data_IF_807111017222
#
_entry.id   IF_807111017222
#
_cell.length_a   1.000
_cell.length_b   1.000
_cell.length_c   1.000
_cell.angle_alpha   90.00
_cell.angle_beta   90.00
_cell.angle_gamma   90.00
#
_symmetry.space_group_name_H-M   'P 1'
#
loop_
_entity.id
_entity.type
_entity.pdbx_description
1 polymer ?
#
# COMPACT_ATOMS: atom_id res chain seq x y z
N UNK A 1 -52.26 14.43 19.51
CA UNK A 1 -51.90 13.63 18.50
C UNK A 1 -51.95 13.64 17.57
N UNK A 2 -49.89 14.02 17.08
CA UNK A 2 -49.50 14.37 15.37
C UNK A 2 -48.90 13.33 15.56
N UNK A 3 -48.81 12.29 15.04
CA UNK A 3 -47.50 11.47 14.77
C UNK A 3 -47.01 11.60 13.62
N UNK A 4 -45.19 11.98 14.66
CA UNK A 4 -44.18 12.94 13.05
C UNK A 4 -43.66 11.47 12.83
N UNK A 5 -43.80 11.04 11.38
CA UNK A 5 -43.32 10.05 10.57
C UNK A 5 -41.96 10.71 10.45
N UNK A 6 -40.86 9.69 11.17
CA UNK A 6 -39.49 10.38 10.81
C UNK A 6 -39.72 9.35 9.30
N UNK A 7 -39.22 10.08 8.43
CA UNK A 7 -38.94 9.27 6.82
C UNK A 7 -37.36 9.38 6.92
N UNK A 8 -36.89 8.33 7.33
CA UNK A 8 -35.31 8.02 6.95
C UNK A 8 -35.29 8.45 5.25
N UNK A 9 -34.75 9.54 4.80
CA UNK A 9 -34.52 9.57 3.32
C UNK A 9 -33.10 9.45 3.34
N UNK A 10 -32.90 8.11 2.98
CA UNK A 10 -31.64 7.71 2.38
C UNK A 10 -31.40 8.09 1.23
N UNK A 11 -30.90 9.15 1.05
CA UNK A 11 -30.67 10.19 -0.43
C UNK A 11 -29.47 9.25 -0.73
N UNK A 12 -29.52 8.37 -1.80
CA UNK A 12 -28.78 7.49 -2.71
C UNK A 12 -29.16 8.58 -3.75
N UNK A 13 -28.32 9.38 -3.51
CA UNK A 13 -28.26 9.87 -5.30
C UNK A 13 -27.59 9.01 -6.56
N UNK A 14 -28.76 8.40 -6.82
CA UNK A 14 -28.81 7.18 -7.87
C UNK A 14 -28.41 8.54 -8.96
N UNK A 15 -27.47 9.10 -9.22
CA UNK A 15 -27.14 9.63 -10.81
C UNK A 15 -27.70 8.38 -11.57
N UNK A 16 -29.13 8.80 -12.42
CA UNK A 16 -29.44 7.55 -13.23
C UNK A 16 -28.45 7.14 -13.99
N UNK A 17 -28.54 5.89 -14.22
CA UNK A 17 -27.98 5.37 -15.35
C UNK A 17 -28.23 6.06 -16.36
N UNK A 18 -27.31 6.70 -16.86
CA UNK A 18 -27.32 7.22 -18.09
C UNK A 18 -26.05 6.50 -19.08
N UNK A 19 -26.75 5.30 -19.40
CA UNK A 19 -25.98 4.18 -19.97
C UNK A 19 -24.57 4.75 -20.61
N UNK A 20 -24.07 5.10 -20.33
CA UNK A 20 -22.34 5.65 -20.50
C UNK A 20 -21.54 4.37 -19.41
N UNK A 21 -21.55 3.22 -20.07
CA UNK A 21 -20.90 2.41 -19.84
C UNK A 21 -19.35 2.82 -20.39
N UNK A 22 -18.51 3.38 -19.54
CA UNK A 22 -17.13 3.85 -19.73
C UNK A 22 -16.85 5.67 -19.78
N UNK A 23 -17.42 5.92 -19.42
CA UNK A 23 -16.95 8.02 -19.07
C UNK A 23 -16.43 7.55 -17.65
N UNK A 24 -14.87 7.82 -18.09
CA UNK A 24 -14.30 8.43 -16.78
C UNK A 24 -14.71 9.87 -16.28
N UNK A 25 -14.32 9.78 -14.93
CA UNK A 25 -14.97 10.68 -14.13
C UNK A 25 -14.09 11.73 -14.20
N UNK A 26 -14.28 12.68 -14.22
CA UNK A 26 -13.02 13.95 -14.47
C UNK A 26 -12.73 14.34 -13.25
N UNK A 27 -11.48 14.91 -12.82
CA UNK A 27 -11.44 15.64 -11.77
C UNK A 27 -12.81 16.70 -10.83
N UNK A 28 -13.87 17.69 -11.62
CA UNK A 28 -14.15 18.39 -11.02
C UNK A 28 -15.64 17.46 -10.92
N UNK A 29 -15.78 16.52 -11.36
CA UNK A 29 -16.73 15.40 -11.21
C UNK A 29 -16.28 14.64 -10.12
N UNK A 30 -15.25 14.09 -9.45
CA UNK A 30 -14.81 13.61 -8.18
C UNK A 30 -15.18 14.89 -7.31
N UNK A 31 -14.40 16.14 -7.69
CA UNK A 31 -14.49 17.47 -6.37
C UNK A 31 -15.46 17.46 -6.42
N UNK A 32 -16.65 17.76 -7.24
CA UNK A 32 -18.05 17.57 -7.01
C UNK A 32 -18.48 16.75 -5.83
N UNK A 33 -18.46 15.73 -6.45
CA UNK A 33 -19.08 14.40 -5.13
C UNK A 33 -18.28 14.38 -3.99
N UNK A 34 -17.32 14.77 -3.79
CA UNK A 34 -16.19 14.36 -2.49
C UNK A 34 -17.06 15.88 -1.56
N UNK A 35 -17.39 16.98 -2.38
CA UNK A 35 -17.46 18.41 -1.62
C UNK A 35 -19.44 17.99 -1.44
N UNK A 36 -19.95 17.30 -2.07
CA UNK A 36 -22.14 17.00 -1.47
C UNK A 36 -22.08 16.45 -1.18
N UNK A 37 -21.19 15.53 -0.38
CA UNK A 37 -21.62 14.67 0.74
C UNK A 37 -21.46 14.82 2.38
N UNK A 38 -22.70 14.77 2.78
CA UNK A 38 -23.17 15.46 3.49
C UNK A 38 -22.30 15.32 4.97
N UNK A 39 -21.50 15.89 6.04
CA UNK A 39 -20.51 15.32 7.29
C UNK A 39 -21.31 14.15 7.75
N UNK A 40 -20.53 13.26 7.98
CA UNK A 40 -20.67 11.77 8.58
C UNK A 40 -21.12 10.58 7.82
N UNK A 41 -21.34 10.93 6.83
CA UNK A 41 -21.11 10.01 5.08
C UNK A 41 -20.41 9.39 4.70
N UNK A 42 -20.02 8.49 4.06
CA UNK A 42 -18.68 8.05 3.31
C UNK A 42 -19.28 8.49 1.82
N UNK A 43 -18.02 8.58 1.22
CA UNK A 43 -18.15 8.89 -0.49
C UNK A 43 -17.83 7.38 -0.89
N UNK A 44 -18.73 6.87 -1.91
CA UNK A 44 -18.29 5.60 -2.69
C UNK A 44 -18.06 6.24 -4.25
N UNK A 45 -16.80 5.64 -4.27
CA UNK A 45 -16.34 5.71 -5.88
C UNK A 45 -16.27 3.72 -6.41
N UNK A 46 -17.09 2.85 -5.32
CA UNK A 46 -17.09 1.29 -5.69
C UNK A 46 -17.31 1.16 -7.24
N UNK A 47 -16.58 0.63 -7.62
CA UNK A 47 -16.50 -0.11 -8.87
C UNK A 47 -16.59 0.77 -9.97
N UNK A 48 -16.72 2.13 -9.46
CA UNK A 48 -16.68 2.87 -10.91
C UNK A 48 -14.74 3.60 -11.65
N UNK A 49 -14.47 3.88 -12.79
CA UNK A 49 -13.71 4.20 -13.49
C UNK A 49 -12.90 5.41 -12.99
N UNK A 50 -11.86 5.28 -12.46
CA UNK A 50 -11.07 6.70 -12.05
C UNK A 50 -9.78 6.24 -13.03
N UNK A 51 -9.30 5.53 -13.87
CA UNK A 51 -8.42 5.37 -14.94
C UNK A 51 -7.61 6.85 -15.53
N UNK A 52 -6.52 7.15 -15.05
CA UNK A 52 -5.49 8.27 -15.50
C UNK A 52 -5.81 9.31 -15.14
N UNK A 53 -7.12 9.45 -14.17
CA UNK A 53 -7.83 10.46 -13.89
C UNK A 53 -6.71 11.62 -12.48
N UNK A 54 -6.83 12.42 -12.75
CA UNK A 54 -6.05 13.66 -11.94
C UNK A 54 -7.07 13.62 -10.71
N UNK A 55 -6.30 13.33 -9.54
CA UNK A 55 -6.93 13.26 -8.25
C UNK A 55 -5.81 13.86 -7.22
N UNK A 56 -5.08 14.95 -7.70
CA UNK A 56 -3.92 14.98 -6.94
C UNK A 56 -4.33 15.74 -6.08
N UNK A 57 -4.05 15.64 -4.47
CA UNK A 57 -4.49 16.53 -3.48
C UNK A 57 -6.04 16.32 -3.06
N UNK A 58 -6.49 15.46 -3.82
CA UNK A 58 -7.72 15.08 -3.09
C UNK A 58 -8.01 14.42 -2.11
N UNK A 59 -9.09 14.78 -1.45
CA UNK A 59 -9.50 14.36 0.24
C UNK A 59 -9.90 12.99 -0.18
N UNK A 60 -9.76 11.78 -0.28
CA UNK A 60 -10.87 10.04 -0.34
C UNK A 60 -10.60 9.71 1.13
N UNK A 61 -10.59 10.85 2.30
CA UNK A 61 -10.54 10.52 3.63
C UNK A 61 -11.92 9.50 4.02
N UNK A 62 -11.77 8.05 4.17
CA UNK A 62 -12.74 7.47 4.67
C UNK A 62 -13.35 6.46 3.31
N UNK A 63 -13.17 7.09 2.27
CA UNK A 63 -14.07 6.87 1.16
C UNK A 63 -14.14 5.45 0.80
N UNK A 64 -14.86 5.24 0.18
CA UNK A 64 -14.69 3.70 -0.33
C UNK A 64 -14.47 3.30 -2.37
N UNK A 65 -13.72 3.09 -2.20
CA UNK A 65 -12.95 2.89 -3.13
C UNK A 65 -12.69 1.32 -3.54
N UNK A 66 -13.58 -0.01 -2.60
CA UNK A 66 -13.43 -1.19 -3.03
C UNK A 66 -13.51 -1.44 -4.82
N UNK A 67 -12.77 -2.00 -5.60
CA UNK A 67 -12.96 -2.53 -6.88
C UNK A 67 -12.86 -1.16 -7.74
N UNK A 68 -12.48 0.02 -7.12
CA UNK A 68 -12.41 1.08 -8.44
C UNK A 68 -11.46 1.17 -9.19
N UNK A 69 -11.78 0.84 -11.19
CA UNK A 69 -10.50 1.37 -11.48
C UNK A 69 -9.83 2.63 -11.42
N UNK A 70 -8.33 2.67 -10.67
CA UNK A 70 -7.21 3.59 -10.65
C UNK A 70 -6.32 3.70 -11.37
N UNK A 71 -6.27 2.53 -12.91
CA UNK A 71 -5.44 2.45 -13.38
C UNK A 71 -4.43 3.96 -13.73
N UNK A 72 -2.95 4.14 -13.34
CA UNK A 72 -2.75 5.26 -13.99
C UNK A 72 -2.87 6.27 -13.21
N UNK A 73 -3.86 6.61 -12.33
CA UNK A 73 -4.47 8.01 -11.83
C UNK A 73 -2.78 8.47 -11.07
N UNK A 74 -3.29 9.71 -11.03
CA UNK A 74 -2.50 10.97 -10.61
C UNK A 74 -3.08 10.95 -8.77
N UNK A 75 -2.71 10.33 -7.96
CA UNK A 75 -3.16 10.53 -6.83
C UNK A 75 -1.91 11.12 -5.57
N UNK A 76 -0.78 11.54 -6.20
CA UNK A 76 -0.17 12.19 -4.76
C UNK A 76 -0.59 13.40 -4.81
N UNK A 77 -0.41 13.33 -3.16
CA UNK A 77 -0.88 13.80 -2.28
C UNK A 77 -1.85 14.00 -1.44
N UNK A 78 -2.40 13.31 -2.20
CA UNK A 78 -3.93 12.07 -2.08
C UNK A 78 -4.35 11.90 -0.64
N UNK A 79 -5.37 12.47 -0.07
CA UNK A 79 -5.52 11.70 1.43
C UNK A 79 -6.27 10.36 1.03
N UNK A 80 -5.63 9.48 1.93
CA UNK A 80 -6.60 8.21 1.70
C UNK A 80 -6.75 7.77 3.11
N UNK A 81 -6.35 8.33 4.06
CA UNK A 81 -6.79 8.30 5.33
C UNK A 81 -7.72 7.11 5.64
N UNK A 82 -8.13 6.06 6.15
CA UNK A 82 -9.18 5.15 6.92
C UNK A 82 -10.05 4.65 5.24
N UNK A 83 -9.71 4.97 4.46
CA UNK A 83 -10.50 4.71 2.86
C UNK A 83 -10.26 3.20 2.30
N UNK A 84 -11.28 2.52 2.03
CA UNK A 84 -11.40 1.03 1.34
C UNK A 84 -10.61 1.13 0.16
N UNK A 85 -9.94 0.76 -0.39
CA UNK A 85 -9.42 0.46 -1.87
C UNK A 85 -9.26 -1.16 -2.33
N UNK A 86 -9.84 -2.24 -1.09
CA UNK A 86 -9.89 -3.76 -1.31
C UNK A 86 -10.71 -4.10 -2.99
N UNK A 87 -9.61 -4.81 -3.50
CA UNK A 87 -9.29 -5.28 -4.48
C UNK A 87 -9.58 -3.94 -5.52
N UNK A 88 -9.07 -3.07 -5.38
CA UNK A 88 -9.09 -2.03 -6.41
C UNK A 88 -7.62 -2.14 -7.46
N UNK A 89 -7.81 -1.44 -8.34
CA UNK A 89 -7.17 -1.37 -9.39
C UNK A 89 -5.90 -0.19 -9.60
N UNK A 90 -4.81 -0.25 -9.49
CA UNK A 90 -4.08 1.29 -9.16
C UNK A 90 -2.71 0.55 -9.92
N UNK A 91 -2.39 -0.18 -11.28
CA UNK A 91 -1.47 -0.59 -11.74
C UNK A 91 -1.13 0.73 -12.36
N UNK A 92 0.42 1.24 -12.06
CA UNK A 92 0.99 2.58 -12.20
C UNK A 92 0.60 3.46 -12.30
N UNK A 93 0.19 3.55 -11.15
CA UNK A 93 -0.72 4.84 -10.28
C UNK A 93 0.32 5.75 -9.45
N UNK A 94 0.32 6.70 -9.62
CA UNK A 94 1.24 7.22 -8.73
C UNK A 94 0.65 7.64 -7.41
N UNK A 95 1.43 7.40 -6.48
CA UNK A 95 0.85 7.44 -5.02
C UNK A 95 2.01 8.39 -4.29
N UNK A 96 3.09 9.26 -4.94
CA UNK A 96 3.82 9.88 -4.46
C UNK A 96 3.38 11.20 -3.27
N UNK A 97 3.87 11.02 -1.71
CA UNK A 97 3.34 12.19 -0.97
C UNK A 97 1.69 11.91 -0.11
N UNK A 98 1.54 10.36 -1.06
CA UNK A 98 -0.23 10.22 -0.41
C UNK A 98 -0.04 9.64 0.72
N UNK A 99 -1.40 10.32 1.37
CA UNK A 99 -1.99 9.92 3.21
C UNK A 99 -2.40 8.67 3.06
N UNK A 100 -1.73 7.28 3.68
CA UNK A 100 -2.41 6.25 3.51
C UNK A 100 -2.68 5.66 4.75
N UNK A 101 -2.63 6.54 5.80
CA UNK A 101 -3.10 5.65 7.22
C UNK A 101 -4.20 5.46 7.44
N UNK A 102 -4.45 3.83 7.63
CA UNK A 102 -5.47 3.26 8.51
C UNK A 102 -6.58 2.58 6.78
N UNK A 103 -5.64 2.78 5.83
CA UNK A 103 -6.08 2.78 4.89
C UNK A 103 -6.29 1.08 4.13
N UNK A 104 -7.00 0.55 3.55
CA UNK A 104 -7.00 -0.88 3.16
C UNK A 104 -7.25 -1.31 1.69
N UNK A 105 -5.74 -1.60 1.65
CA UNK A 105 -5.60 -2.00 0.26
C UNK A 105 -5.49 -3.46 -0.31
N UNK A 106 -6.34 -4.29 0.60
CA UNK A 106 -6.38 -6.06 0.79
C UNK A 106 -6.97 -6.39 -0.44
N UNK A 107 -6.12 -6.94 -1.39
CA UNK A 107 -5.76 -7.21 -2.88
C UNK A 107 -6.15 -6.69 -3.85
N UNK A 108 -5.77 -5.32 -3.68
CA UNK A 108 -5.32 -4.26 -4.99
C UNK A 108 -4.30 -4.58 -5.45
N UNK A 109 -4.29 -4.31 -6.71
CA UNK A 109 -3.43 -3.92 -7.67
C UNK A 109 -2.72 -2.61 -7.76
N UNK A 110 -1.34 -2.86 -7.62
CA UNK A 110 -1.04 -1.64 -7.06
C UNK A 110 0.97 -1.93 -8.39
N UNK A 111 0.85 -3.17 -8.84
CA UNK A 111 1.49 -3.55 -10.18
C UNK A 111 2.09 -2.29 -10.92
N UNK A 112 3.48 -2.06 -10.67
CA UNK A 112 4.14 -0.80 -11.10
C UNK A 112 4.06 0.67 -10.93
N UNK A 113 2.93 0.64 -9.98
CA UNK A 113 2.99 1.59 -8.83
C UNK A 113 3.85 2.54 -8.59
N UNK A 114 4.20 3.86 -8.53
CA UNK A 114 5.19 4.57 -7.63
C UNK A 114 4.60 5.32 -6.39
N UNK A 115 5.05 4.25 -5.38
CA UNK A 115 4.68 4.53 -3.82
C UNK A 115 6.41 5.37 -2.93
N UNK A 116 7.03 5.90 -3.41
CA UNK A 116 7.64 7.03 -2.78
C UNK A 116 7.30 7.79 -2.16
N UNK A 117 7.92 8.06 -1.32
CA UNK A 117 7.30 9.19 0.16
C UNK A 117 6.13 8.95 0.25
N UNK A 118 5.79 7.30 0.49
CA UNK A 118 4.15 7.67 1.34
C UNK A 118 4.32 8.31 2.60
N UNK A 119 3.07 9.32 3.20
CA UNK A 119 2.78 9.35 4.47
C UNK A 119 2.05 8.29 4.94
N UNK A 120 2.81 7.52 6.37
CA UNK A 120 1.99 6.62 6.85
C UNK A 120 1.87 6.39 8.06
N UNK A 121 2.48 7.85 8.63
CA UNK A 121 1.96 8.84 10.11
C UNK A 121 2.20 9.85 10.45
N UNK A 122 0.89 10.15 11.46
CA UNK A 122 1.40 11.53 11.37
C UNK A 122 2.19 12.14 12.71
N UNK A 123 2.88 10.76 12.95
CA UNK A 123 4.17 11.42 14.00
C UNK A 123 5.16 10.93 13.41
N UNK A 124 6.18 10.67 14.19
CA UNK A 124 7.99 10.26 14.01
C UNK A 124 7.46 8.24 14.27
N UNK A 125 6.40 7.66 14.70
CA UNK A 125 6.48 6.65 14.78
C UNK A 125 4.66 5.89 14.18
N UNK A 126 4.89 4.99 13.63
CA UNK A 126 3.65 4.63 13.28
C UNK A 126 2.98 3.96 14.49
N UNK A 127 1.59 4.40 14.60
CA UNK A 127 1.04 3.48 15.41
C UNK A 127 -0.15 2.44 15.09
N UNK A 128 -0.08 1.58 15.72
CA UNK A 128 -0.94 0.22 15.09
C UNK A 128 -2.42 0.61 14.15
N UNK A 129 -3.03 1.50 15.43
CA UNK A 129 -4.30 2.13 14.21
C UNK A 129 -4.17 3.01 13.00
N UNK A 130 -2.71 3.43 13.03
CA UNK A 130 -2.68 3.75 11.68
C UNK A 130 -1.63 2.92 10.66
N UNK A 131 -1.67 1.98 10.90
CA UNK A 131 -0.90 1.08 10.14
C UNK A 131 -1.95 0.81 9.01
N UNK A 132 -1.91 0.62 7.38
CA UNK A 132 -2.07 0.47 7.32
C UNK A 132 -2.19 -1.21 6.14
N UNK A 133 -3.44 -1.97 5.46
CA UNK A 133 -3.19 -3.20 5.27
C UNK A 133 -3.24 -3.63 4.10
N UNK A 134 -2.07 -4.03 3.28
CA UNK A 134 -1.87 -4.62 2.19
C UNK A 134 -2.24 -6.36 1.56
N UNK A 135 -2.90 -6.68 2.55
CA UNK A 135 -3.19 -8.36 2.50
C UNK A 135 -3.31 -9.09 0.87
N UNK A 136 -2.69 -9.73 0.79
CA UNK A 136 -2.93 -10.41 -0.75
C UNK A 136 -2.36 -9.52 -2.20
N UNK A 137 -1.96 -8.11 -1.50
CA UNK A 137 -2.03 -7.35 -2.64
C UNK A 137 -0.89 -7.38 -3.74
N UNK A 138 -1.13 -7.16 -4.49
CA UNK A 138 -0.06 -7.37 -5.84
C UNK A 138 0.92 -5.87 -6.21
N UNK A 139 1.66 -5.41 -5.71
CA UNK A 139 2.92 -4.80 -5.67
C UNK A 139 4.49 -5.05 -6.61
N UNK A 140 3.96 -6.09 -7.46
CA UNK A 140 4.88 -6.38 -8.46
C UNK A 140 5.81 -5.32 -9.15
N UNK A 141 6.91 -4.84 -9.05
CA UNK A 141 7.44 -3.70 -9.69
C UNK A 141 6.97 -2.82 -9.55
N UNK A 142 6.55 -2.22 -8.51
CA UNK A 142 6.45 -0.88 -7.79
C UNK A 142 7.74 -0.29 -7.19
N UNK A 143 7.92 1.06 -7.12
CA UNK A 143 8.88 1.41 -6.59
C UNK A 143 8.34 2.10 -5.44
N UNK A 144 9.15 1.77 -4.28
CA UNK A 144 8.55 2.09 -2.84
C UNK A 144 9.74 2.49 -2.11
N UNK A 145 9.54 3.60 -1.33
CA UNK A 145 10.52 4.37 -0.62
C UNK A 145 9.40 4.86 0.40
N UNK A 146 9.05 4.11 1.87
CA UNK A 146 8.06 4.03 3.15
C UNK A 146 8.63 3.02 4.10
N UNK A 147 8.01 3.79 4.91
CA UNK A 147 8.10 3.08 6.34
C UNK A 147 6.24 2.00 6.47
N UNK A 148 6.72 0.58 6.11
CA UNK A 148 5.65 0.42 6.61
C UNK A 148 5.61 -0.73 7.77
N UNK A 149 5.84 0.38 8.53
CA UNK A 149 6.29 -0.47 10.17
C UNK A 149 4.93 -1.14 10.88
N UNK A 150 4.99 -2.15 11.61
CA UNK A 150 3.48 -2.79 11.66
C UNK A 150 2.19 -3.19 11.02
N UNK A 151 2.48 -3.17 9.60
CA UNK A 151 1.78 -3.40 8.52
C UNK A 151 1.38 -4.92 8.53
N UNK A 152 -0.03 -4.95 7.95
CA UNK A 152 -0.34 -6.30 7.59
C UNK A 152 0.13 -6.80 6.20
N UNK A 153 0.65 -7.14 5.30
CA UNK A 153 1.35 -7.40 3.77
C UNK A 153 1.06 -9.05 3.57
N UNK A 154 0.30 -9.96 4.43
CA UNK A 154 0.73 -11.56 4.30
C UNK A 154 0.30 -11.59 2.91
N UNK A 155 1.03 -12.09 2.46
CA UNK A 155 0.67 -13.31 1.14
C UNK A 155 0.69 -12.13 0.08
N UNK A 156 1.35 -10.65 0.11
CA UNK A 156 1.68 -9.65 -0.87
C UNK A 156 2.68 -9.93 -2.01
N UNK A 157 1.91 -9.80 -3.03
CA UNK A 157 3.36 -10.25 -4.50
C UNK A 157 4.12 -8.77 -4.03
N UNK A 158 5.16 -8.99 -4.19
CA UNK A 158 6.27 -8.13 -3.75
C UNK A 158 7.54 -8.01 -4.43
N UNK A 159 7.17 -8.62 -5.69
CA UNK A 159 8.44 -9.70 -6.61
C UNK A 159 8.63 -8.36 -7.68
N UNK A 160 9.84 -8.54 -7.92
CA UNK A 160 10.78 -6.96 -8.50
C UNK A 160 10.46 -5.86 -8.36
N UNK A 161 10.04 -5.36 -6.95
CA UNK A 161 9.77 -4.01 -6.42
C UNK A 161 11.17 -3.23 -6.60
N UNK A 162 11.66 -2.01 -6.11
CA UNK A 162 12.34 -0.97 -6.55
C UNK A 162 12.57 -0.80 -5.10
N UNK A 163 13.33 -1.04 -3.93
CA UNK A 163 13.04 -0.67 -2.53
C UNK A 163 14.49 -0.40 -2.09
N UNK A 164 15.42 -0.33 -2.66
CA UNK A 164 17.10 -0.43 -2.12
C UNK A 164 17.10 1.34 -1.87
N UNK A 165 17.68 1.72 -0.64
CA UNK A 165 17.67 2.60 -0.06
C UNK A 165 18.89 3.77 -1.24
N UNK A 166 18.61 4.53 -1.37
CA UNK A 166 19.58 5.68 -1.92
C UNK A 166 20.27 6.64 -1.56
N UNK A 167 21.46 5.85 -1.87
CA UNK A 167 22.98 5.98 -1.12
C UNK A 167 23.42 7.47 -1.25
N UNK A 168 22.93 8.70 -2.29
CA UNK A 168 23.61 9.11 -2.90
C UNK A 168 23.40 10.48 -2.27
N UNK A 169 21.72 10.95 -1.25
CA UNK A 169 22.19 12.05 -0.73
C UNK A 169 21.80 12.03 1.10
N UNK A 170 22.92 11.55 1.57
CA UNK A 170 23.04 11.02 2.63
C UNK A 170 22.99 12.16 4.35
N UNK A 171 23.01 13.28 3.63
CA UNK A 171 22.79 14.76 4.58
C UNK A 171 21.87 14.77 5.29
N UNK A 172 20.80 14.21 5.16
CA UNK A 172 19.65 13.92 6.17
C UNK A 172 19.00 13.18 6.51
N UNK A 173 20.29 11.79 6.61
CA UNK A 173 19.96 10.55 6.77
C UNK A 173 19.68 10.03 5.91
N UNK A 174 19.90 8.37 6.03
CA UNK A 174 19.72 7.57 4.71
C UNK A 174 17.90 6.95 4.88
N UNK A 175 17.38 7.02 3.66
CA UNK A 175 15.95 7.44 3.01
C UNK A 175 16.07 5.47 2.59
N UNK A 176 15.58 4.97 3.82
CA UNK A 176 15.29 3.69 3.26
C UNK A 176 14.37 3.19 3.62
N UNK A 177 13.77 1.76 2.52
CA UNK A 177 12.19 1.20 2.93
C UNK A 177 12.30 0.75 4.06
N UNK A 178 10.89 0.57 5.17
CA UNK A 178 11.80 -0.06 6.28
C UNK A 178 10.04 -0.87 6.72
N UNK A 179 10.26 -2.24 6.84
CA UNK A 179 9.22 -3.17 6.89
C UNK A 179 9.50 -3.36 8.47
N UNK A 180 10.35 -2.92 9.16
CA UNK A 180 10.28 -3.34 10.34
C UNK A 180 9.16 -3.91 11.28
N UNK A 181 9.03 -4.83 12.04
CA UNK A 181 7.60 -4.87 12.73
C UNK A 181 6.59 -6.21 11.83
N UNK A 182 6.51 -5.49 10.38
CA UNK A 182 5.87 -5.83 9.62
C UNK A 182 5.08 -7.93 9.54
N UNK A 183 4.15 -8.02 9.02
CA UNK A 183 3.50 -9.28 8.91
C UNK A 183 3.81 -9.51 7.45
N UNK A 184 4.94 -10.20 6.73
CA UNK A 184 5.06 -10.22 5.63
C UNK A 184 4.84 -11.90 5.27
N UNK A 185 4.08 -12.78 6.41
CA UNK A 185 3.92 -14.47 5.75
C UNK A 185 3.85 -14.05 4.69
N UNK A 186 4.71 -15.44 3.90
CA UNK A 186 3.97 -16.17 3.01
C UNK A 186 4.34 -14.94 1.56
N UNK A 187 4.41 -13.70 1.86
CA UNK A 187 4.97 -12.42 0.78
C UNK A 187 6.00 -12.92 -0.49
N UNK A 188 5.40 -12.75 -1.38
CA UNK A 188 6.78 -12.90 -2.56
C UNK A 188 7.47 -11.76 -2.48
N UNK A 189 8.98 -11.69 -2.27
CA UNK A 189 9.80 -11.04 -2.97
C UNK A 189 11.02 -11.13 -4.50
N UNK A 190 10.62 -12.41 -5.17
CA UNK A 190 11.06 -12.71 -6.15
C UNK A 190 12.13 -11.80 -7.12
N UNK A 191 13.65 -11.52 -6.90
CA UNK A 191 14.09 -11.11 -8.09
C UNK A 191 13.82 -9.17 -7.54
N UNK A 192 13.50 -8.95 -6.08
CA UNK A 192 13.03 -8.13 -5.39
C UNK A 192 14.65 -6.62 -5.86
N UNK A 193 14.82 -5.72 -5.20
CA UNK A 193 15.55 -4.77 -4.90
C UNK A 193 15.83 -4.22 -3.57
N UNK A 194 15.85 -5.01 -2.70
CA UNK A 194 15.88 -4.65 -1.10
C UNK A 194 17.29 -4.51 -0.66
N UNK A 195 18.55 -3.66 -1.64
CA UNK A 195 19.52 -3.42 -0.49
C UNK A 195 19.22 -2.52 0.28
N UNK A 196 19.90 -2.39 2.04
CA UNK A 196 19.65 -1.72 2.92
C UNK A 196 18.39 -1.71 3.41
N UNK A 197 17.73 -2.34 3.07
CA UNK A 197 16.13 -2.46 3.49
C UNK A 197 15.88 -2.60 4.90
N UNK A 198 15.48 -2.21 5.70
CA UNK A 198 14.84 -2.89 7.17
C UNK A 198 13.65 -3.77 7.36
N UNK A 199 14.13 -4.82 7.83
CA UNK A 199 13.71 -6.04 7.93
C UNK A 199 13.09 -6.21 9.85
N UNK A 200 13.90 -5.84 10.32
CA UNK A 200 13.73 -6.40 11.53
C UNK A 200 12.96 -6.70 12.34
N UNK A 201 12.76 -7.64 13.37
CA UNK A 201 11.87 -8.25 13.61
C UNK A 201 10.65 -8.65 12.61
N UNK A 202 10.47 -8.13 11.65
CA UNK A 202 9.92 -8.35 10.71
C UNK A 202 9.60 -10.16 10.39
N UNK A 203 8.02 -10.24 10.18
CA UNK A 203 7.30 -11.77 10.16
C UNK A 203 7.45 -12.08 8.44
N UNK A 204 8.69 -13.19 8.43
CA UNK A 204 8.89 -13.77 7.28
C UNK A 204 9.27 -15.42 6.73
N UNK A 205 8.37 -15.56 7.40
CA UNK A 205 7.79 -16.72 7.62
C UNK A 205 7.20 -17.39 5.78
N UNK A 206 8.18 -18.52 5.42
CA UNK A 206 7.66 -18.65 4.11
C UNK A 206 7.77 -17.90 3.22
N UNK A 207 8.33 -16.61 3.19
CA UNK A 207 8.60 -15.67 2.32
C UNK A 207 9.67 -15.84 0.98
N UNK A 208 9.25 -15.78 0.15
CA UNK A 208 10.38 -16.15 -1.15
C UNK A 208 11.12 -15.10 -1.58
N UNK A 209 12.52 -14.90 -1.42
CA UNK A 209 13.05 -14.02 -1.67
C UNK A 209 14.31 -14.77 -2.87
N UNK A 210 13.76 -15.60 -3.55
CA UNK A 210 14.86 -15.91 -4.64
C UNK A 210 15.35 -15.10 -5.41
N UNK A 211 16.27 -15.07 -5.48
CA UNK A 211 16.71 -13.97 -6.35
C UNK A 211 16.87 -12.70 -6.30
N UNK A 212 16.91 -12.24 -5.17
CA UNK A 212 16.81 -11.23 -4.41
C UNK A 212 17.85 -10.51 -4.34
N UNK A 213 18.13 -9.14 -4.16
CA UNK A 213 19.35 -8.46 -3.56
C UNK A 213 18.61 -8.15 -2.29
N UNK A 214 19.59 -8.40 -1.34
CA UNK A 214 18.98 -7.90 0.17
C UNK A 214 20.47 -7.70 0.25
N UNK A 215 21.30 -7.03 -0.36
CA UNK A 215 23.20 -6.76 -0.09
C UNK A 215 22.84 -5.37 1.31
N UNK A 216 23.46 -5.62 2.45
CA UNK A 216 23.21 -4.48 3.58
C UNK A 216 21.97 -4.48 4.58
N UNK A 217 20.98 -5.11 4.00
CA UNK A 217 19.96 -5.56 4.46
C UNK A 217 19.66 -5.49 5.85
N UNK A 218 19.43 -5.53 6.51
CA UNK A 218 18.67 -5.67 8.42
C UNK A 218 17.80 -6.96 8.32
N UNK A 219 18.10 -7.96 8.62
CA UNK A 219 17.18 -8.49 9.40
C UNK A 219 17.40 -8.91 10.57
N UNK A 220 17.80 -8.73 11.60
CA UNK A 220 17.68 -8.40 13.01
C UNK A 220 16.36 -9.17 13.80
N UNK A 221 16.55 -10.26 14.38
CA UNK A 221 15.62 -10.66 14.98
C UNK A 221 14.17 -11.37 13.82
N UNK A 222 14.72 -11.27 12.75
CA UNK A 222 13.13 -11.38 11.98
C UNK A 222 12.86 -13.02 11.70
N UNK A 223 11.83 -13.53 11.33
CA UNK A 223 11.66 -14.55 11.58
C UNK A 223 11.64 -15.44 10.16
N UNK A 224 12.72 -15.81 9.62
CA UNK A 224 12.88 -16.12 8.25
C UNK A 224 12.29 -18.10 7.95
N UNK A 225 11.70 -18.97 9.16
CA UNK A 225 10.84 -19.68 9.21
C UNK A 225 10.47 -20.43 7.71
N UNK A 226 11.13 -21.25 7.17
CA UNK A 226 10.85 -21.82 6.00
C UNK A 226 11.43 -20.94 4.53
N UNK A 227 11.39 -19.61 4.46
CA UNK A 227 11.64 -19.04 3.78
C UNK A 227 12.86 -19.25 2.54
N UNK A 228 12.77 -18.76 1.74
CA UNK A 228 13.56 -19.44 0.26
C UNK A 228 14.36 -18.00 -0.05
N UNK A 229 15.78 -18.34 0.47
CA UNK A 229 16.94 -16.94 -0.05
C UNK A 229 17.62 -17.66 -1.15
N UNK A 230 16.96 -18.81 -1.91
CA UNK A 230 18.00 -19.48 -3.19
C UNK A 230 18.52 -18.68 -4.50
N UNK A 231 19.79 -18.31 -4.40
CA UNK A 231 20.30 -16.91 -5.17
C UNK A 231 20.50 -15.51 -4.87
N UNK A 232 19.78 -15.62 -3.49
CA UNK A 232 19.58 -14.38 -3.42
C UNK A 232 20.80 -13.54 -2.59
N UNK A 233 21.59 -12.49 -3.11
CA UNK A 233 22.52 -11.74 -2.47
C UNK A 233 22.58 -11.21 -1.02
N UNK A 234 23.12 -11.66 -0.28
CA UNK A 234 23.48 -11.57 0.60
C UNK A 234 24.42 -10.98 1.27
N UNK A 235 24.92 -10.67 0.41
CA UNK A 235 26.28 -9.87 1.11
C UNK A 235 26.13 -8.32 2.27
N UNK A 236 26.84 -8.48 3.29
CA UNK A 236 26.34 -7.72 4.05
C UNK A 236 25.14 -7.72 5.02
N UNK A 237 24.38 -8.15 4.82
CA UNK A 237 23.11 -9.05 5.56
C UNK A 237 23.50 -9.16 6.70
N UNK A 238 22.70 -8.32 7.67
CA UNK A 238 22.89 -8.84 9.06
C UNK A 238 21.28 -9.60 9.68
N UNK A 239 22.13 -10.93 9.78
CA UNK A 239 21.00 -12.03 10.41
C UNK A 239 21.30 -11.86 11.72
N UNK A 240 21.60 -10.88 12.71
CA UNK A 240 21.78 -11.43 14.33
C UNK A 240 20.23 -11.22 14.56
N UNK A 241 20.19 -12.64 15.75
CA UNK A 241 19.10 -13.37 16.17
C UNK A 241 17.87 -13.51 15.24
N UNK A 242 18.00 -13.71 13.88
CA UNK A 242 17.09 -14.08 13.04
C UNK A 242 16.52 -15.79 12.97
N UNK A 243 15.71 -16.39 12.87
CA UNK A 243 14.99 -17.46 13.02
C UNK A 243 15.14 -17.93 11.59
N UNK A 244 16.26 -19.06 11.20
CA UNK A 244 16.73 -19.45 10.12
C UNK A 244 16.27 -20.84 9.62
N UNK A 245 14.77 -21.74 10.79
CA UNK A 245 14.64 -22.93 10.46
C UNK A 245 13.94 -23.38 9.15
N UNK A 246 14.83 -24.32 8.88
CA UNK A 246 13.78 -24.51 7.33
C UNK A 246 14.02 -23.24 6.05
N UNK A 247 15.03 -22.63 6.19
CA UNK A 247 15.45 -21.33 5.38
C UNK A 247 16.17 -22.28 4.32
N UNK A 248 15.54 -22.01 2.55
CA UNK A 248 16.55 -22.25 1.84
C UNK A 248 17.15 -21.14 1.43
N UNK A 249 18.99 -21.76 0.57
CA UNK A 249 19.93 -21.15 0.21
C UNK A 249 20.62 -20.04 1.05
N UNK A 250 20.19 -20.22 2.19
CA UNK A 250 21.23 -19.57 3.44
C UNK A 250 22.08 -20.22 3.88
N UNK A 251 23.47 -19.78 3.16
CA UNK A 251 24.85 -20.17 3.55
C UNK A 251 25.87 -19.53 4.59
#
# INVERSE_FOLDING_TARGET
>A
MHSALNLFWTVCLVLAPSSVLGAELTRLEVQSLLASTPAGQKVTFAGMSLAGADLHDLDFSNADLSGADLSGADLRGAKLVGSKLVGAKLPRARLNLAWIMGADFSHADLSGADLETLVVSAGLQTLPQEAATFVGANLSGAKITARFNLYDMHGANLSHIRASADVRNQSMGLIRTEFSQTDLTDANFQGAALGRVNFAFAKLSRANFSGADLSGADLTGADLTDADLTGANTADTDFTNAVLRGTKGYR
#
